data_IF_354185695901
#
_entry.id   IF_354185695901
#
_cell.length_a   1.000
_cell.length_b   1.000
_cell.length_c   1.000
_cell.angle_alpha   90.00
_cell.angle_beta   90.00
_cell.angle_gamma   90.00
#
_symmetry.space_group_name_H-M   'P 1'
#
loop_
_entity.id
_entity.type
_entity.pdbx_description
1 polymer ?
#
# COMPACT_ATOMS: atom_id res chain seq x y z
N UNK A 1 12.26 4.66 -6.00
CA UNK A 1 12.64 5.87 -4.76
C UNK A 1 12.12 6.51 -4.64
N UNK A 2 11.58 7.62 -3.24
CA UNK A 2 10.83 8.42 -3.29
C UNK A 2 11.15 9.96 -4.08
N UNK A 3 10.27 10.66 -4.15
CA UNK A 3 10.26 11.64 -4.97
C UNK A 3 9.33 12.70 -4.74
N UNK A 4 9.37 14.26 -4.81
CA UNK A 4 8.61 15.36 -3.63
C UNK A 4 8.17 15.39 -3.03
N UNK A 5 8.77 14.79 -2.16
CA UNK A 5 8.74 14.51 -0.57
C UNK A 5 7.42 13.78 -0.26
N UNK A 6 7.31 12.94 -1.08
CA UNK A 6 5.87 12.03 -0.63
C UNK A 6 6.72 10.74 -0.37
N UNK A 7 7.60 10.75 1.35
CA UNK A 7 8.22 10.02 1.45
C UNK A 7 7.34 8.36 2.04
N UNK A 8 7.82 7.33 1.96
CA UNK A 8 7.70 5.91 1.92
C UNK A 8 6.78 6.10 3.46
N UNK A 9 7.63 6.71 4.78
CA UNK A 9 6.32 6.76 6.00
C UNK A 9 4.73 7.05 6.15
N UNK A 10 4.72 8.37 5.06
CA UNK A 10 3.20 8.53 5.33
C UNK A 10 1.90 7.89 4.44
N UNK A 11 2.62 6.62 4.35
CA UNK A 11 1.62 5.20 3.35
C UNK A 11 1.06 4.81 5.12
N UNK A 12 1.99 4.78 6.75
CA UNK A 12 1.48 4.03 7.97
C UNK A 12 2.07 5.68 8.54
N UNK A 13 1.25 6.80 8.55
CA UNK A 13 1.15 7.88 9.36
C UNK A 13 0.42 7.51 10.51
N UNK A 14 -0.72 7.19 10.10
CA UNK A 14 -1.73 7.05 10.69
C UNK A 14 -2.74 8.28 10.58
N UNK A 15 -2.77 8.59 9.12
CA UNK A 15 -3.72 9.55 8.66
C UNK A 15 -3.92 9.18 7.10
N UNK A 16 -5.54 9.03 6.96
CA UNK A 16 -5.74 8.30 5.74
C UNK A 16 -6.69 9.27 4.85
N UNK A 17 -6.10 10.67 4.98
CA UNK A 17 -5.83 12.27 4.61
C UNK A 17 -5.46 11.85 2.91
N UNK A 18 -6.52 11.27 2.09
CA UNK A 18 -5.88 11.50 0.17
C UNK A 18 -5.62 12.64 -0.43
N UNK A 19 -5.59 13.69 0.14
CA UNK A 19 -5.62 14.72 -0.67
C UNK A 19 -3.57 14.86 -0.50
N UNK A 20 -2.87 14.88 -1.52
CA UNK A 20 -1.84 15.29 -1.88
C UNK A 20 -0.92 16.49 -0.29
N UNK A 21 -1.77 17.26 -0.27
CA UNK A 21 -1.61 18.27 0.36
C UNK A 21 -1.77 18.46 1.29
N UNK A 22 -2.20 17.16 2.25
CA UNK A 22 -2.66 17.06 3.73
C UNK A 22 -1.00 16.33 4.18
N UNK A 23 -0.14 16.30 3.10
CA UNK A 23 1.04 15.17 3.27
C UNK A 23 1.00 14.04 3.63
N UNK A 24 -0.16 13.10 3.53
CA UNK A 24 0.09 11.60 4.32
C UNK A 24 -0.31 11.08 3.08
N UNK A 25 -0.10 11.53 1.73
CA UNK A 25 0.34 10.46 0.31
C UNK A 25 1.65 10.05 0.03
N UNK A 26 1.82 8.82 -0.21
CA UNK A 26 3.15 8.89 -0.58
C UNK A 26 3.64 9.04 -1.90
N UNK A 27 4.84 9.05 -2.66
CA UNK A 27 4.92 9.20 -4.26
C UNK A 27 5.98 8.40 -4.63
N UNK A 28 6.40 7.61 -5.35
CA UNK A 28 7.91 7.30 -6.20
C UNK A 28 8.20 7.99 -7.22
N UNK A 29 9.50 7.97 -7.99
CA UNK A 29 9.94 8.54 -9.14
C UNK A 29 9.38 8.65 -10.46
N UNK A 30 9.21 9.31 -11.45
CA UNK A 30 8.43 9.07 -12.29
C UNK A 30 9.31 8.20 -13.17
N UNK A 31 9.24 7.31 -14.59
CA UNK A 31 9.55 6.54 -15.61
C UNK A 31 10.52 5.55 -14.49
N UNK A 32 9.98 4.70 -13.45
CA UNK A 32 10.08 3.81 -12.55
C UNK A 32 8.89 2.56 -13.75
N UNK A 33 9.33 1.64 -13.76
CA UNK A 33 8.34 0.83 -13.93
C UNK A 33 8.42 -0.17 -13.01
N UNK A 34 7.11 -0.51 -12.32
CA UNK A 34 7.00 -2.08 -12.06
C UNK A 34 7.57 -1.25 -10.25
N UNK A 35 6.42 -0.42 -9.80
CA UNK A 35 7.12 0.44 -8.56
C UNK A 35 6.34 -0.39 -7.56
N UNK A 36 7.35 -0.26 -6.55
CA UNK A 36 6.25 -0.84 -5.23
C UNK A 36 6.94 -0.15 -4.00
N UNK A 37 5.63 -0.28 -2.55
CA UNK A 37 6.28 0.01 -1.72
C UNK A 37 5.81 -1.14 -0.70
N UNK A 38 6.90 -0.60 0.72
CA UNK A 38 6.46 -2.17 1.47
C UNK A 38 6.81 -1.81 3.05
N UNK A 39 6.74 -1.76 3.82
CA UNK A 39 6.71 -1.84 5.32
C UNK A 39 7.21 -2.91 6.19
N UNK A 40 7.68 -2.89 7.11
CA UNK A 40 8.53 -3.99 7.94
C UNK A 40 8.13 -3.87 9.54
N UNK A 41 6.84 -4.71 9.90
CA UNK A 41 6.16 -5.06 10.54
C UNK A 41 7.31 -5.09 12.20
N UNK A 42 8.43 -5.15 12.16
CA UNK A 42 9.59 -5.14 12.76
C UNK A 42 9.20 -7.04 14.03
N UNK A 43 8.21 -7.30 13.66
CA UNK A 43 7.60 -8.55 14.36
C UNK A 43 6.41 -9.27 13.60
N UNK A 44 6.07 -10.36 14.12
CA UNK A 44 5.41 -10.91 13.65
C UNK A 44 3.91 -10.77 14.17
N UNK A 45 2.94 -10.30 13.50
CA UNK A 45 1.69 -10.22 13.62
C UNK A 45 0.79 -11.14 12.39
N UNK A 46 -0.80 -11.52 13.63
CA UNK A 46 -1.80 -12.09 12.60
C UNK A 46 -2.69 -11.37 12.09
N UNK A 47 -2.44 -10.74 10.71
CA UNK A 47 -3.62 -9.67 9.92
C UNK A 47 -4.58 -10.56 9.81
N UNK A 48 -5.63 -9.83 9.81
CA UNK A 48 -6.70 -9.70 9.46
C UNK A 48 -6.81 -9.42 8.24
N UNK A 49 -6.76 -7.91 7.91
CA UNK A 49 -7.03 -7.00 6.57
C UNK A 49 -5.88 -6.07 6.36
N UNK A 50 -5.81 -5.93 5.04
CA UNK A 50 -5.19 -4.73 4.14
C UNK A 50 -5.58 -3.34 3.95
N UNK A 51 -5.91 -2.65 4.18
CA UNK A 51 -6.86 -1.46 3.67
C UNK A 51 -5.54 -0.29 2.81
N UNK A 52 -6.20 0.03 1.31
CA UNK A 52 -5.03 0.44 0.33
C UNK A 52 -6.01 1.99 0.02
N UNK A 53 -5.61 2.98 0.61
CA UNK A 53 -6.26 4.12 0.57
C UNK A 53 -5.63 4.99 -1.21
N UNK A 54 -6.39 5.22 -1.79
CA UNK A 54 -5.68 5.93 -2.85
C UNK A 54 -5.86 7.57 -2.86
N UNK A 55 -5.18 8.12 -3.48
CA UNK A 55 -5.12 9.89 -3.70
C UNK A 55 -6.28 9.76 -4.73
N UNK A 56 -7.14 11.47 -4.30
CA UNK A 56 -7.69 12.16 -4.16
C UNK A 56 -7.98 13.51 -5.09
N UNK A 57 -6.96 14.06 -4.93
CA UNK A 57 -6.71 15.19 -5.76
C UNK A 57 -6.21 15.89 -6.74
N UNK A 58 -5.70 14.63 -7.19
CA UNK A 58 -5.06 14.12 -8.98
C UNK A 58 -4.86 12.75 -8.99
N UNK A 59 -4.38 12.27 -10.21
CA UNK A 59 -3.64 10.80 -10.53
C UNK A 59 -4.16 9.32 -9.97
N UNK A 60 -5.36 9.76 -10.04
CA UNK A 60 -5.69 8.95 -8.86
C UNK A 60 -5.88 7.41 -9.72
N UNK A 61 -6.02 7.57 -11.11
CA UNK A 61 -5.52 6.52 -12.17
C UNK A 61 -4.81 5.92 -12.44
N UNK A 62 -3.65 6.04 -11.32
CA UNK A 62 -1.64 5.45 -11.46
C UNK A 62 -2.16 4.07 -10.66
N UNK A 63 -2.82 4.19 -9.71
CA UNK A 63 -3.35 3.41 -8.55
C UNK A 63 -3.79 2.18 -9.10
N UNK A 64 -3.89 1.66 -10.30
CA UNK A 64 -4.26 0.20 -11.35
C UNK A 64 -3.60 -1.12 -10.99
N UNK A 65 -4.68 -2.27 -10.86
CA UNK A 65 -3.46 -3.58 -11.32
C UNK A 65 -2.27 -3.98 -10.53
N UNK A 66 -3.07 -3.45 -8.65
CA UNK A 66 -2.03 -3.49 -7.63
C UNK A 66 -1.75 -5.08 -7.48
N UNK A 67 -0.63 -5.46 -6.82
CA UNK A 67 -0.75 -6.76 -6.34
C UNK A 67 0.03 -6.28 -5.36
N UNK A 68 -0.45 -7.17 -3.83
CA UNK A 68 -0.58 -7.15 -2.43
C UNK A 68 -0.06 -8.41 -1.90
N UNK A 69 1.40 -8.61 -1.29
CA UNK A 69 1.80 -9.23 -1.37
C UNK A 69 2.23 -9.50 0.14
N UNK A 70 2.48 -10.60 0.89
CA UNK A 70 3.24 -10.31 2.35
C UNK A 70 3.54 -11.28 2.92
N UNK A 71 4.67 -11.20 3.58
CA UNK A 71 5.61 -12.64 3.74
C UNK A 71 5.56 -12.70 5.33
N UNK A 72 6.38 -14.13 5.39
CA UNK A 72 6.80 -14.34 7.20
C UNK A 72 7.94 -13.74 7.23
N UNK A 73 8.37 -13.93 8.84
CA UNK A 73 9.84 -13.88 9.22
C UNK A 73 10.84 -14.60 8.29
N UNK A 74 10.52 -15.69 8.28
CA UNK A 74 11.56 -16.29 6.76
C UNK A 74 11.62 -15.54 5.88
N UNK A 75 10.88 -14.62 5.06
CA UNK A 75 10.72 -14.09 3.87
C UNK A 75 10.51 -15.09 2.90
N UNK A 76 9.17 -15.75 3.55
CA UNK A 76 8.48 -16.67 2.45
C UNK A 76 7.07 -15.73 2.36
N UNK A 77 6.41 -16.29 1.03
CA UNK A 77 5.19 -15.24 0.60
C UNK A 77 4.28 -16.45 1.48
N UNK A 78 3.50 -15.79 2.11
CA UNK A 78 2.26 -16.35 3.36
C UNK A 78 0.28 -15.68 2.28
N UNK A 79 0.82 -14.35 1.71
CA UNK A 79 0.01 -13.83 1.06
C UNK A 79 -0.04 -13.26 -0.03
N UNK A 80 -0.78 -13.35 -1.20
CA UNK A 80 -0.66 -12.86 -2.74
C UNK A 80 -2.23 -12.39 -2.88
N UNK A 81 -2.43 -11.24 -3.17
CA UNK A 81 -3.80 -10.56 -3.64
C UNK A 81 -3.77 -9.84 -4.91
N UNK A 82 -4.14 -10.02 -6.03
CA UNK A 82 -4.08 -9.03 -7.29
C UNK A 82 -5.07 -8.27 -7.53
N UNK A 83 -5.63 -6.96 -7.25
CA UNK A 83 -6.54 -5.91 -7.52
C UNK A 83 -6.47 -5.54 -8.88
N UNK A 84 -7.65 -6.31 -9.74
CA UNK A 84 -7.82 -5.93 -10.91
C UNK A 84 -8.39 -4.12 -11.08
N UNK A 85 -7.95 -3.55 -11.97
CA UNK A 85 -8.59 -2.16 -11.95
C UNK A 85 -8.05 -1.33 -10.99
N UNK A 86 -8.75 -0.05 -11.34
CA UNK A 86 -8.32 0.99 -10.39
C UNK A 86 -8.97 0.96 -8.64
N UNK A 87 -7.96 1.57 -8.41
CA UNK A 87 -8.87 1.97 -6.84
C UNK A 87 -9.70 3.50 -7.10
N UNK A 88 -10.73 3.50 -6.52
CA UNK A 88 -11.26 4.54 -7.13
C UNK A 88 -10.42 5.79 -6.76
N UNK A 89 -10.93 7.39 -6.96
CA UNK A 89 -10.75 8.55 -6.87
C UNK A 89 -10.85 8.73 -4.79
N UNK A 90 -9.67 8.47 -3.99
CA UNK A 90 -9.67 8.66 -2.70
C UNK A 90 -10.06 7.10 -2.23
N UNK A 91 -10.72 6.80 -2.87
CA UNK A 91 -11.52 5.69 -2.46
C UNK A 91 -10.08 4.28 -1.50
N UNK A 92 -10.68 3.29 -0.68
CA UNK A 92 -9.76 2.05 -0.13
C UNK A 92 -10.39 0.78 -0.46
N UNK A 93 -9.13 0.59 -1.27
CA UNK A 93 -9.48 -1.09 -1.24
C UNK A 93 -9.07 -2.49 0.39
N UNK A 94 -9.99 -2.83 0.16
CA UNK A 94 -9.80 -4.11 1.88
C UNK A 94 -9.92 -4.95 0.73
N UNK A 95 -8.38 -5.50 1.68
CA UNK A 95 -8.03 -7.03 1.17
C UNK A 95 -8.23 -8.05 2.47
N UNK A 96 -9.32 -9.09 2.00
CA UNK A 96 -9.24 -9.63 3.58
C UNK A 96 -8.11 -10.56 3.85
N UNK A 97 -7.59 -10.58 4.26
CA UNK A 97 -6.40 -11.72 4.82
C UNK A 97 -7.36 -12.90 5.07
N UNK A 98 -7.05 -14.37 4.97
CA UNK A 98 -7.33 -15.40 5.80
C UNK A 98 -6.95 -15.56 7.06
N UNK A 99 -7.58 -16.05 7.94
CA UNK A 99 -7.65 -16.39 9.57
C UNK A 99 -6.34 -17.05 9.86
N UNK A 100 -5.47 -16.59 10.43
CA UNK A 100 -3.67 -17.45 11.62
C UNK A 100 -3.19 -17.14 9.87
N UNK A 101 -2.81 -16.25 8.82
CA UNK A 101 -2.33 -15.76 8.57
C UNK A 101 -0.81 -14.83 9.20
N UNK A 102 0.36 -15.85 9.54
CA UNK A 102 1.59 -14.58 10.16
C UNK A 102 2.25 -14.03 9.18
N UNK A 103 2.68 -12.57 9.55
CA UNK A 103 3.02 -11.92 8.94
C UNK A 103 4.32 -10.78 9.31
N UNK A 104 4.92 -10.52 9.04
CA UNK A 104 6.35 -9.58 9.36
C UNK A 104 6.87 -8.46 8.41
#
# INVERSE_FOLDING_TARGET
>A
TTCHGGVASRATDGNIASSWHSGSVTHTCYNQQETWWKVDLEQDYEIVAIQLTNRYDCCWDRLNDVIVEAFDSSGGLVYTMQHVGGIERGGTANFDVPANTIIS
#
